data_IF_049036723263
#
_entry.id   IF_049036723263
#
_cell.length_a   1.000
_cell.length_b   1.000
_cell.length_c   1.000
_cell.angle_alpha   90.00
_cell.angle_beta   90.00
_cell.angle_gamma   90.00
#
_symmetry.space_group_name_H-M   'P 1'
#
loop_
_entity.id
_entity.type
_entity.pdbx_description
1 polymer ?
#
# COMPACT_ATOMS: atom_id res chain seq x y z
N UNK A 1 -2.58 31.38 8.82
CA UNK A 1 -3.80 31.52 7.87
C UNK A 1 -3.51 29.22 7.98
N UNK A 2 -4.72 28.71 8.31
CA UNK A 2 -5.01 27.45 8.43
C UNK A 2 -4.24 26.29 7.16
N UNK A 3 -3.60 25.61 7.12
CA UNK A 3 -3.49 24.50 6.12
C UNK A 3 -4.63 23.97 5.46
N UNK A 4 -5.69 24.08 6.01
CA UNK A 4 -7.41 24.32 4.65
C UNK A 4 -7.27 24.51 3.94
N UNK A 5 -7.16 26.18 3.78
CA UNK A 5 -7.26 27.51 3.16
C UNK A 5 -6.54 27.15 1.85
N UNK A 6 -5.55 26.41 1.73
CA UNK A 6 -4.72 26.40 0.62
C UNK A 6 -5.29 25.09 -0.18
N UNK A 7 -5.50 24.00 0.17
CA UNK A 7 -6.61 22.80 -0.35
C UNK A 7 -7.78 23.61 -1.43
N UNK A 8 -7.96 24.35 -0.75
CA UNK A 8 -9.87 25.08 -1.63
C UNK A 8 -9.31 25.60 -2.95
N UNK A 9 -8.11 26.07 -2.96
CA UNK A 9 -7.79 26.97 -4.43
C UNK A 9 -7.09 26.40 -5.81
N UNK A 10 -6.40 24.58 -4.97
CA UNK A 10 -6.14 23.76 -5.84
C UNK A 10 -6.95 23.19 -6.75
N UNK A 11 -6.60 23.31 -8.31
CA UNK A 11 -7.14 22.45 -9.63
C UNK A 11 -6.97 20.88 -9.19
N UNK A 12 -7.86 20.21 -9.17
CA UNK A 12 -7.89 18.82 -9.26
C UNK A 12 -7.09 18.51 -10.60
N UNK A 13 -6.01 17.17 -10.55
CA UNK A 13 -5.57 16.48 -11.31
C UNK A 13 -6.51 16.26 -12.95
N UNK A 14 -7.30 15.68 -11.81
CA UNK A 14 -8.67 15.04 -12.82
C UNK A 14 -9.55 14.70 -11.63
N UNK A 15 -10.44 14.12 -12.26
CA UNK A 15 -12.08 13.31 -10.99
C UNK A 15 -11.06 12.37 -10.45
N UNK A 16 -11.45 11.87 -8.98
CA UNK A 16 -11.36 10.95 -8.41
C UNK A 16 -11.57 9.42 -8.44
N UNK A 17 -11.10 8.68 -9.46
CA UNK A 17 -11.12 7.24 -9.44
C UNK A 17 -10.48 6.39 -8.42
N UNK A 18 -11.21 5.00 -7.79
CA UNK A 18 -10.67 4.61 -6.82
C UNK A 18 -10.78 2.83 -7.38
N UNK A 19 -9.69 2.16 -8.01
CA UNK A 19 -9.93 0.59 -8.35
C UNK A 19 -9.40 -0.31 -7.90
N UNK A 20 -9.90 -0.79 -6.28
CA UNK A 20 -10.00 -1.78 -5.11
C UNK A 20 -9.83 -3.02 -5.85
N UNK A 21 -8.54 -3.74 -6.00
CA UNK A 21 -8.39 -4.97 -6.50
C UNK A 21 -9.73 -5.78 -5.56
N UNK A 22 -9.38 -7.41 -5.72
CA UNK A 22 -10.35 -8.06 -5.11
C UNK A 22 -9.40 -8.27 -3.82
N UNK A 23 -8.25 -7.97 -3.82
CA UNK A 23 -7.75 -8.47 -2.36
C UNK A 23 -7.47 -7.47 -1.42
N UNK A 24 -7.85 -6.16 -2.00
CA UNK A 24 -8.24 -5.11 -1.71
C UNK A 24 -9.73 -4.56 -1.14
N UNK A 25 -10.60 -4.99 -1.94
CA UNK A 25 -12.31 -4.57 -1.64
C UNK A 25 -12.41 -3.79 -0.48
N UNK A 26 -12.45 -4.34 0.13
CA UNK A 26 -12.98 -4.36 1.70
C UNK A 26 -12.16 -2.91 2.24
N UNK A 27 -10.29 -2.84 2.04
CA UNK A 27 -9.88 -1.69 2.56
C UNK A 27 -10.33 -0.31 1.39
N UNK A 28 -10.76 -0.57 -0.08
CA UNK A 28 -11.25 0.41 -0.88
C UNK A 28 -13.05 0.34 -0.08
N UNK A 29 -13.45 -0.22 -0.08
CA UNK A 29 -14.81 0.50 0.64
C UNK A 29 -14.55 1.31 1.64
N UNK A 30 -13.74 1.03 3.08
CA UNK A 30 -13.53 1.75 4.11
C UNK A 30 -13.14 3.59 3.14
N UNK A 31 -12.20 3.37 2.73
CA UNK A 31 -11.33 4.55 1.89
C UNK A 31 -12.28 5.66 1.20
N UNK A 32 -13.29 5.00 0.43
CA UNK A 32 -14.05 5.49 -0.06
C UNK A 32 -15.51 6.52 0.95
N UNK A 33 -15.90 5.34 1.62
CA UNK A 33 -16.53 5.58 3.00
C UNK A 33 -16.29 6.99 3.46
N UNK A 34 -14.88 7.38 3.42
CA UNK A 34 -13.98 8.17 4.75
C UNK A 34 -14.20 9.76 4.01
N UNK A 35 -13.43 9.11 2.14
CA UNK A 35 -13.26 10.15 1.02
C UNK A 35 -14.87 10.76 0.82
N UNK A 36 -15.56 10.27 0.97
CA UNK A 36 -17.20 10.81 0.66
C UNK A 36 -17.38 11.58 1.69
N UNK A 37 -17.38 11.32 3.16
CA UNK A 37 -17.95 11.58 4.59
C UNK A 37 -17.12 13.38 4.62
N UNK A 38 -15.94 12.97 4.02
CA UNK A 38 -14.62 14.20 4.35
C UNK A 38 -15.10 15.27 3.01
N UNK A 39 -15.65 15.14 1.59
CA UNK A 39 -15.59 15.66 0.53
C UNK A 39 -17.09 16.53 1.18
N UNK A 40 -17.84 15.34 1.35
CA UNK A 40 -19.47 15.66 1.52
C UNK A 40 -19.50 17.59 3.06
N UNK A 41 -19.34 16.91 4.05
CA UNK A 41 -18.55 18.05 5.74
C UNK A 41 -18.16 19.41 4.77
N UNK A 42 -16.87 19.32 3.59
CA UNK A 42 -16.24 20.13 3.02
C UNK A 42 -17.27 20.88 2.45
N UNK A 43 -17.90 20.56 1.39
CA UNK A 43 -19.02 20.94 0.49
C UNK A 43 -20.02 21.82 1.72
N UNK A 44 -20.32 21.22 2.57
CA UNK A 44 -21.16 21.91 3.63
C UNK A 44 -20.68 23.23 4.21
N UNK A 45 -19.16 23.14 4.63
CA UNK A 45 -18.68 24.27 5.45
C UNK A 45 -18.17 25.22 4.14
N UNK A 46 -18.23 25.26 3.39
CA UNK A 46 -17.65 25.94 2.06
C UNK A 46 -18.58 26.17 1.22
N UNK A 47 -19.27 27.68 1.17
CA UNK A 47 -20.53 27.98 0.44
C UNK A 47 -19.71 28.00 -0.95
N UNK A 48 -19.98 28.34 -1.84
CA UNK A 48 -20.03 27.81 -3.42
C UNK A 48 -19.21 27.27 -4.43
N UNK A 49 -17.83 27.95 -3.86
CA UNK A 49 -16.75 27.26 -4.38
C UNK A 49 -16.53 25.87 -4.92
N UNK A 50 -17.14 24.67 -4.81
CA UNK A 50 -17.00 23.77 -5.02
C UNK A 50 -18.15 23.62 -6.32
N UNK A 51 -17.56 23.75 -7.07
CA UNK A 51 -18.57 23.84 -8.85
C UNK A 51 -17.45 22.96 -9.65
N UNK A 52 -16.58 21.81 -8.90
CA UNK A 52 -16.23 21.14 -8.94
C UNK A 52 -16.95 19.57 -8.86
N UNK A 53 -17.69 19.39 -9.86
CA UNK A 53 -19.22 18.01 -9.87
C UNK A 53 -18.50 16.81 -9.03
N UNK A 54 -16.82 16.83 -8.87
CA UNK A 54 -16.78 15.66 -8.61
C UNK A 54 -16.37 15.57 -6.85
N UNK A 55 -17.34 16.36 -6.30
CA UNK A 55 -17.13 16.65 -4.61
C UNK A 55 -18.38 16.08 -4.24
N UNK A 56 -19.48 15.84 -4.91
CA UNK A 56 -20.72 15.39 -4.68
C UNK A 56 -21.24 14.18 -4.95
N UNK A 57 -20.20 12.80 -5.34
CA UNK A 57 -20.41 11.85 -5.61
C UNK A 57 -20.58 11.04 -4.31
N UNK A 58 -21.77 10.04 -4.35
CA UNK A 58 -21.88 9.41 -3.22
C UNK A 58 -20.73 8.25 -3.55
N UNK A 59 -20.25 7.60 -4.41
CA UNK A 59 -18.68 6.73 -4.43
C UNK A 59 -18.21 7.22 -5.71
N UNK A 60 -16.83 6.56 -5.31
CA UNK A 60 -15.16 6.89 -6.03
C UNK A 60 -15.00 5.68 -6.65
N UNK A 61 -15.72 4.37 -6.54
CA UNK A 61 -14.78 3.34 -6.58
C UNK A 61 -15.56 2.63 -7.94
N UNK A 62 -14.84 2.64 -8.66
CA UNK A 62 -14.80 1.94 -10.21
C UNK A 62 -14.93 0.65 -10.80
N UNK A 63 -15.95 0.07 -10.70
CA UNK A 63 -15.99 -1.60 -10.93
C UNK A 63 -15.37 -2.05 -12.00
N UNK A 64 -14.12 -2.83 -10.88
CA UNK A 64 -13.50 -3.62 -11.91
C UNK A 64 -13.36 -4.75 -11.17
N UNK A 65 -12.41 -5.64 -12.22
CA UNK A 65 -12.17 -7.59 -11.95
C UNK A 65 -10.90 -8.05 -13.12
N UNK A 66 -10.71 -8.88 -11.81
CA UNK A 66 -9.96 -9.77 -13.02
C UNK A 66 -10.19 -11.44 -13.12
N UNK A 67 -11.33 -11.46 -13.99
CA UNK A 67 -11.67 -12.62 -13.62
C UNK A 67 -11.01 -13.72 -14.84
N UNK A 68 -10.89 -15.29 -13.98
CA UNK A 68 -10.09 -16.09 -14.61
C UNK A 68 -10.70 -17.24 -15.36
N UNK A 69 -10.03 -17.67 -16.00
CA UNK A 69 -10.21 -18.70 -17.22
C UNK A 69 -9.87 -20.48 -16.37
N UNK A 70 -10.18 -21.10 -17.03
CA UNK A 70 -10.11 -22.41 -16.80
C UNK A 70 -8.75 -22.83 -16.43
N UNK A 71 -7.52 -22.32 -17.21
CA UNK A 71 -6.28 -22.54 -17.34
C UNK A 71 -5.92 -21.58 -16.21
N UNK A 72 -6.48 -21.02 -15.30
CA UNK A 72 -5.98 -20.09 -14.64
C UNK A 72 -5.43 -18.46 -15.02
N UNK A 73 -5.28 -18.65 -16.35
CA UNK A 73 -5.26 -16.76 -16.79
C UNK A 73 -6.05 -16.16 -16.52
N UNK A 74 -6.18 -14.96 -16.61
CA UNK A 74 -7.25 -13.83 -15.93
C UNK A 74 -6.84 -12.65 -17.13
N UNK A 75 -8.07 -11.67 -17.01
CA UNK A 75 -8.01 -10.61 -18.05
C UNK A 75 -8.62 -9.36 -17.16
N UNK A 76 -7.62 -8.38 -17.14
CA UNK A 76 -8.39 -7.18 -16.34
C UNK A 76 -9.46 -6.32 -16.79
N UNK A 77 -10.96 -6.34 -16.15
CA UNK A 77 -12.00 -5.90 -17.10
C UNK A 77 -12.30 -4.38 -16.39
N UNK A 78 -12.26 -3.37 -16.73
CA UNK A 78 -13.12 -2.29 -16.09
C UNK A 78 -14.71 -1.39 -17.00
N UNK A 79 -15.54 -1.56 -16.00
CA UNK A 79 -16.95 -1.47 -16.13
C UNK A 79 -17.19 0.04 -16.64
N UNK A 80 -16.48 1.10 -16.23
CA UNK A 80 -17.14 2.45 -16.23
C UNK A 80 -15.38 2.80 -17.56
N UNK A 81 -16.07 4.08 -17.98
CA UNK A 81 -15.06 5.17 -18.30
C UNK A 81 -14.07 5.80 -17.57
N UNK A 82 -12.59 5.70 -17.46
CA UNK A 82 -11.66 6.41 -16.90
C UNK A 82 -10.98 7.30 -17.75
N UNK A 83 -11.74 7.61 -18.29
CA UNK A 83 -10.57 8.98 -19.43
C UNK A 83 -10.94 10.33 -18.49
N UNK A 84 -9.59 10.47 -18.16
CA UNK A 84 -9.57 11.69 -18.03
C UNK A 84 -9.26 11.87 -16.32
N UNK A 85 -9.17 10.42 -15.69
CA UNK A 85 -9.53 10.61 -14.19
C UNK A 85 -8.15 10.22 -13.38
N UNK A 86 -7.89 11.01 -12.45
CA UNK A 86 -6.71 10.59 -11.30
C UNK A 86 -7.53 9.05 -10.99
N UNK A 87 -6.52 8.31 -11.43
CA UNK A 87 -7.08 6.96 -10.63
C UNK A 87 -5.82 6.76 -9.57
N UNK A 88 -6.37 5.86 -8.60
CA UNK A 88 -6.17 5.09 -7.75
C UNK A 88 -6.43 3.69 -7.58
N UNK A 89 -5.41 2.66 -7.43
CA UNK A 89 -5.27 1.26 -7.96
C UNK A 89 -4.69 0.98 -6.65
N UNK A 90 -5.82 0.29 -5.74
CA UNK A 90 -5.48 -0.48 -4.07
C UNK A 90 -5.26 -2.02 -4.83
N UNK A 91 -3.96 -2.52 -3.81
CA UNK A 91 -3.93 -3.92 -4.03
C UNK A 91 -3.22 -4.53 -2.97
N UNK A 92 -3.77 -5.68 -2.33
CA UNK A 92 -3.09 -6.26 -1.06
C UNK A 92 -2.39 -7.70 -1.91
N UNK A 93 -1.14 -7.55 -2.00
CA UNK A 93 -0.64 -7.91 -2.30
C UNK A 93 -0.31 -9.60 -1.60
N UNK A 94 -0.72 -9.60 0.52
CA UNK A 94 0.03 -10.47 0.45
C UNK A 94 -1.93 -10.90 0.87
N UNK A 95 -3.13 -11.02 0.41
CA UNK A 95 -4.01 -12.00 0.95
C UNK A 95 -4.50 -12.98 0.40
N UNK A 96 -3.69 -14.08 1.16
CA UNK A 96 -3.44 -15.09 1.07
C UNK A 96 -5.31 -15.93 0.73
N UNK A 97 -6.33 -15.00 1.01
CA UNK A 97 -7.64 -15.61 1.45
C UNK A 97 -8.48 -15.58 0.41
N UNK A 98 -8.10 -15.36 -0.97
CA UNK A 98 -8.43 -15.43 -2.16
C UNK A 98 -8.13 -16.58 -2.75
N UNK A 99 -9.13 -17.14 -3.20
CA UNK A 99 -8.63 -18.61 -4.61
C UNK A 99 -9.30 -18.20 -6.25
N UNK A 100 -8.69 -19.34 -6.87
CA UNK A 100 -9.52 -19.38 -7.67
C UNK A 100 -8.88 -20.94 -8.29
N UNK A 101 -9.97 -21.31 -9.66
CA UNK A 101 -9.81 -22.50 -9.51
C UNK A 101 -8.83 -22.83 -10.97
N UNK A 102 -8.27 -23.90 -11.21
CA UNK A 102 -7.14 -24.00 -12.36
C UNK A 102 -7.35 -25.73 -13.00
N UNK A 103 -7.91 -26.12 -13.82
CA UNK A 103 -8.46 -27.54 -14.16
C UNK A 103 -9.09 -27.87 -13.21
N UNK A 104 -10.16 -27.03 -12.19
CA UNK A 104 -11.06 -28.24 -11.43
C UNK A 104 -10.77 -27.78 -9.89
N UNK A 105 -9.28 -28.06 -9.72
CA UNK A 105 -8.10 -27.96 -8.36
C UNK A 105 -8.17 -25.83 -7.96
N UNK A 106 -9.02 -25.82 -6.53
CA UNK A 106 -8.15 -24.80 -5.57
C UNK A 106 -7.14 -24.28 -5.72
N UNK A 107 -6.93 -23.04 -5.59
CA UNK A 107 -5.52 -22.63 -5.59
C UNK A 107 -5.51 -20.92 -4.76
N UNK A 108 -4.77 -20.93 -3.97
CA UNK A 108 -4.79 -19.50 -3.29
C UNK A 108 -4.11 -18.69 -3.54
N UNK A 109 -4.22 -17.20 -4.42
CA UNK A 109 -3.96 -16.71 -4.90
C UNK A 109 -2.36 -16.05 -4.29
N UNK A 110 -1.58 -16.21 -4.53
CA UNK A 110 0.19 -15.62 -4.88
C UNK A 110 0.41 -14.30 -4.52
N UNK A 111 1.45 -13.48 -4.13
CA UNK A 111 1.71 -12.35 -4.49
C UNK A 111 2.00 -12.06 -5.66
N UNK A 112 2.36 -13.17 -6.39
CA UNK A 112 2.76 -12.84 -8.18
C UNK A 112 0.82 -13.04 -8.50
N UNK A 113 0.10 -13.48 -8.00
CA UNK A 113 -1.52 -13.35 -8.92
C UNK A 113 -1.90 -12.27 -8.93
N UNK A 114 -1.72 -11.63 -7.53
CA UNK A 114 -2.17 -10.48 -6.87
C UNK A 114 -1.32 -8.84 -8.03
N UNK A 115 -0.29 -9.58 -7.69
CA UNK A 115 1.10 -8.61 -8.49
C UNK A 115 0.69 -8.41 -10.09
N UNK A 116 0.34 -9.50 -10.74
CA UNK A 116 -0.28 -9.33 -12.10
C UNK A 116 -1.65 -9.24 -12.22
N UNK A 117 -2.84 -9.27 -11.91
CA UNK A 117 -3.61 -8.92 -11.54
C UNK A 117 -3.51 -6.87 -11.33
N UNK A 118 -3.03 -6.80 -10.74
CA UNK A 118 -2.85 -4.77 -11.01
C UNK A 118 -1.99 -4.82 -12.15
N UNK A 119 -1.18 -5.38 -12.91
CA UNK A 119 -0.91 -4.90 -14.14
C UNK A 119 -2.01 -4.91 -15.33
N UNK A 120 -3.01 -6.33 -15.03
CA UNK A 120 -3.72 -6.34 -15.67
C UNK A 120 -4.83 -5.58 -15.86
N UNK A 121 -5.23 -4.58 -14.70
CA UNK A 121 -5.91 -3.70 -14.30
C UNK A 121 -5.20 -2.20 -15.34
N UNK A 122 -4.05 -2.41 -14.85
CA UNK A 122 -3.42 -0.76 -15.26
C UNK A 122 -3.49 -0.85 -16.85
N UNK A 123 -3.20 -2.05 -17.53
CA UNK A 123 -3.11 -2.31 -19.25
C UNK A 123 -4.72 -1.98 -19.40
N UNK A 124 -5.55 -2.31 -18.91
CA UNK A 124 -6.89 -1.95 -19.20
C UNK A 124 -7.39 -0.82 -19.23
N UNK A 125 -6.99 -0.05 -18.18
CA UNK A 125 -6.82 1.66 -18.31
C UNK A 125 -6.36 1.97 -19.91
N UNK A 126 -5.56 1.91 -20.21
CA UNK A 126 -4.98 1.68 -21.75
C UNK A 126 -4.48 2.94 -21.91
N UNK A 127 -4.06 3.91 -21.14
CA UNK A 127 -3.33 5.08 -21.38
C UNK A 127 -4.51 6.27 -21.13
N UNK A 128 -5.77 5.78 -21.11
CA UNK A 128 -6.44 6.84 -20.76
C UNK A 128 -6.73 8.11 -20.01
N UNK A 129 -6.34 7.19 -18.70
CA UNK A 129 -6.40 8.10 -17.07
C UNK A 129 -5.62 9.56 -17.26
N UNK A 130 -6.13 10.17 -16.87
CA UNK A 130 -4.97 11.16 -16.62
C UNK A 130 -3.64 11.37 -15.69
N UNK A 131 -3.69 10.33 -14.61
CA UNK A 131 -2.72 10.26 -13.63
C UNK A 131 -2.90 8.64 -13.18
N UNK A 132 -2.42 7.53 -12.73
CA UNK A 132 -2.39 6.48 -12.16
C UNK A 132 -1.41 6.63 -11.26
N UNK A 133 -2.06 6.19 -9.83
CA UNK A 133 -1.41 5.58 -8.36
C UNK A 133 -1.90 4.63 -7.97
N UNK A 134 -0.56 4.08 -7.55
CA UNK A 134 -0.46 2.72 -7.24
C UNK A 134 -0.48 2.66 -5.36
N UNK A 135 -1.31 1.62 -5.00
CA UNK A 135 -1.39 2.07 -3.23
C UNK A 135 -1.56 0.51 -2.96
N UNK A 136 -0.29 0.40 -2.56
CA UNK A 136 0.55 -1.19 -2.63
C UNK A 136 0.70 -1.26 -0.94
N UNK A 137 -0.06 -1.69 0.41
CA UNK A 137 0.13 -1.69 1.72
C UNK A 137 1.14 -2.55 2.05
N UNK A 138 1.75 -3.88 1.58
CA UNK A 138 2.46 -4.25 2.12
C UNK A 138 3.44 -4.18 -0.29
N UNK A 139 4.93 -3.39 0.06
CA UNK A 139 5.41 -3.37 -1.29
C UNK A 139 5.65 -5.14 -1.68
N UNK A 140 5.41 -5.06 -3.07
CA UNK A 140 5.50 -6.64 -3.88
C UNK A 140 6.96 -6.82 -3.71
N UNK A 141 8.13 -7.85 -3.37
CA UNK A 141 8.93 -7.99 -3.48
C UNK A 141 10.14 -7.41 -2.26
N UNK A 142 9.39 -6.55 -1.66
CA UNK A 142 10.13 -5.47 -0.92
C UNK A 142 11.46 -6.25 -0.25
N UNK A 143 11.47 -7.07 0.49
CA UNK A 143 12.37 -8.24 0.88
C UNK A 143 13.68 -8.17 -0.32
N UNK A 144 13.29 -8.36 -1.49
CA UNK A 144 14.55 -8.38 -2.93
C UNK A 144 14.65 -7.06 -3.19
N UNK A 145 15.04 -5.91 -2.15
CA UNK A 145 16.05 -4.91 -2.53
C UNK A 145 17.20 -4.40 -2.70
N UNK A 146 17.58 -5.67 -2.78
CA UNK A 146 19.06 -5.76 -2.68
C UNK A 146 20.04 -7.07 -2.93
N UNK A 147 21.03 -7.15 -3.69
CA UNK A 147 21.46 -8.23 -4.04
C UNK A 147 23.03 -8.56 -3.65
N UNK A 148 23.39 -9.76 -3.32
CA UNK A 148 24.70 -9.72 -2.99
C UNK A 148 25.43 -10.93 -3.40
N UNK A 149 24.93 -11.20 -4.47
CA UNK A 149 25.32 -12.78 -5.36
C UNK A 149 24.91 -12.96 -6.54
N UNK A 150 25.08 -13.73 -7.33
CA UNK A 150 23.78 -13.79 -8.34
C UNK A 150 22.52 -14.09 -8.04
N UNK A 151 22.22 -13.30 -8.04
CA UNK A 151 20.56 -13.26 -7.33
C UNK A 151 19.18 -11.69 -8.32
N UNK A 152 17.93 -12.22 -8.70
CA UNK A 152 17.24 -11.01 -9.13
C UNK A 152 17.59 -10.01 -8.33
N UNK A 153 16.64 -9.09 -8.45
CA UNK A 153 16.16 -7.81 -7.99
C UNK A 153 15.16 -7.26 -8.02
N UNK A 154 13.99 -8.31 -7.33
CA UNK A 154 13.09 -8.23 -8.19
C UNK A 154 11.90 -6.95 -7.84
N UNK A 155 12.18 -6.13 -6.41
CA UNK A 155 12.20 -5.13 -6.11
C UNK A 155 11.85 -3.89 -6.90
N UNK A 156 13.18 -3.85 -7.37
CA UNK A 156 13.20 -2.90 -8.35
C UNK A 156 13.03 -3.12 -9.88
N UNK A 157 13.07 -4.18 -10.40
CA UNK A 157 12.30 -4.69 -11.37
C UNK A 157 10.71 -4.45 -10.99
N UNK A 158 9.97 -4.56 -10.53
CA UNK A 158 8.45 -4.67 -10.43
C UNK A 158 8.34 -2.56 -10.29
N UNK A 159 8.94 -2.36 -9.62
CA UNK A 159 9.27 -0.52 -9.50
C UNK A 159 9.22 -0.17 -11.05
N UNK A 160 9.99 -0.52 -11.57
CA UNK A 160 10.27 -0.15 -12.92
C UNK A 160 9.33 -0.34 -14.07
N UNK A 161 8.61 -1.79 -13.98
CA UNK A 161 7.41 -2.30 -14.41
C UNK A 161 6.55 -1.39 -14.67
N UNK A 162 6.18 -1.36 -13.31
CA UNK A 162 4.88 -0.34 -13.38
C UNK A 162 4.86 0.93 -13.14
N UNK A 163 6.10 1.43 -13.39
CA UNK A 163 6.58 3.15 -13.80
C UNK A 163 6.85 3.00 -15.64
N UNK A 164 7.28 1.91 -16.05
CA UNK A 164 7.14 1.71 -17.94
C UNK A 164 5.44 1.69 -17.98
N UNK A 165 4.84 1.17 -17.18
CA UNK A 165 3.27 1.06 -17.77
C UNK A 165 2.42 2.46 -17.35
N UNK A 166 3.15 3.36 -16.80
CA UNK A 166 2.84 4.65 -16.92
C UNK A 166 2.05 4.79 -15.62
N UNK A 167 2.46 3.96 -14.59
CA UNK A 167 2.14 4.46 -13.10
C UNK A 167 3.70 5.77 -12.83
N UNK A 168 2.64 6.96 -12.50
CA UNK A 168 3.30 8.14 -11.82
C UNK A 168 3.58 8.22 -10.63
N UNK A 169 2.91 7.18 -9.71
CA UNK A 169 3.28 7.36 -7.94
C UNK A 169 2.75 5.47 -7.48
N UNK A 170 3.98 5.32 -6.50
CA UNK A 170 3.34 4.70 -5.96
C UNK A 170 3.57 4.61 -4.16
N UNK A 171 2.66 4.69 -3.91
CA UNK A 171 2.40 3.98 -2.07
C UNK A 171 2.74 2.88 -1.79
N UNK A 172 3.05 3.01 -0.50
CA UNK A 172 3.20 1.79 0.53
C UNK A 172 3.21 2.21 2.14
N UNK A 173 2.96 1.45 3.14
CA UNK A 173 3.40 1.47 4.28
C UNK A 173 4.67 0.82 4.87
N UNK A 174 5.68 1.60 5.12
CA UNK A 174 6.63 1.33 5.98
C UNK A 174 7.18 0.02 4.96
N UNK A 175 8.15 0.57 3.94
CA UNK A 175 9.05 0.07 3.22
C UNK A 175 9.78 -0.89 4.14
N UNK A 176 10.07 -2.22 3.62
CA UNK A 176 11.22 -2.77 4.09
C UNK A 176 12.72 -2.21 4.11
N UNK A 177 13.05 -1.50 3.03
CA UNK A 177 14.02 -0.32 2.87
C UNK A 177 13.58 0.42 1.97
N UNK A 178 13.60 1.73 2.39
CA UNK A 178 12.94 2.74 1.72
C UNK A 178 13.99 3.59 0.46
N UNK A 179 15.01 2.76 0.47
CA UNK A 179 16.31 3.15 -0.88
C UNK A 179 15.77 2.62 -2.04
N UNK A 180 14.84 1.44 -2.12
CA UNK A 180 14.06 1.21 -3.41
C UNK A 180 13.66 1.76 -4.04
N UNK A 181 13.52 3.51 -3.87
CA UNK A 181 13.08 4.60 -4.46
C UNK A 181 14.02 5.12 -5.26
N UNK A 182 15.07 4.36 -5.30
CA UNK A 182 15.98 4.94 -6.32
C UNK A 182 16.33 3.97 -7.20
N UNK A 183 15.27 2.80 -7.44
CA UNK A 183 15.00 2.33 -9.16
C UNK A 183 14.45 3.01 -9.96
N UNK A 184 13.80 4.08 -9.60
CA UNK A 184 12.24 4.65 -9.75
C UNK A 184 12.56 6.38 -9.59
N UNK A 185 13.52 6.87 -9.87
CA UNK A 185 14.05 8.64 -9.39
C UNK A 185 13.57 9.83 -9.89
N UNK A 186 12.94 8.92 -10.67
CA UNK A 186 11.87 10.42 -11.83
C UNK A 186 10.44 10.03 -11.55
N UNK A 187 10.21 9.15 -10.65
CA UNK A 187 8.65 9.10 -10.55
C UNK A 187 8.63 9.00 -9.02
N UNK A 188 7.53 9.47 -8.53
CA UNK A 188 6.65 9.51 -6.98
C UNK A 188 6.76 7.84 -6.32
N UNK A 189 7.65 7.53 -5.09
CA UNK A 189 7.33 6.64 -4.36
C UNK A 189 7.24 7.54 -2.70
N UNK A 190 6.07 6.87 -2.01
CA UNK A 190 5.87 7.50 -0.70
C UNK A 190 5.63 6.08 0.08
N UNK A 191 6.62 6.36 1.01
CA UNK A 191 6.55 5.43 2.40
C UNK A 191 5.96 6.10 3.78
N UNK A 192 4.43 5.56 3.87
CA UNK A 192 3.87 6.12 5.04
C UNK A 192 4.20 5.14 5.97
N UNK A 193 4.80 6.04 6.98
CA UNK A 193 5.32 5.36 8.66
C UNK A 193 3.86 5.66 9.40
N UNK A 194 3.19 4.24 9.50
CA UNK A 194 2.40 3.49 10.85
C UNK A 194 2.36 4.46 12.05
N UNK A 195 2.99 4.50 12.54
CA UNK A 195 3.76 4.69 14.06
C UNK A 195 2.50 5.65 14.44
N UNK A 196 2.07 6.53 14.17
CA UNK A 196 1.30 7.44 14.68
C UNK A 196 -0.35 6.34 15.07
N UNK A 197 -0.48 5.84 14.06
CA UNK A 197 -1.78 4.69 14.14
C UNK A 197 -1.74 3.71 15.04
N UNK A 198 -0.68 3.18 14.78
CA UNK A 198 -0.21 2.27 15.86
C UNK A 198 -0.24 2.73 17.24
N UNK A 199 0.56 4.01 18.02
CA UNK A 199 0.22 4.78 18.98
C UNK A 199 -1.04 4.88 19.60
N UNK A 200 -1.70 5.25 18.49
CA UNK A 200 -3.33 5.62 18.87
C UNK A 200 -3.66 4.29 19.35
N UNK A 201 -3.81 3.38 18.68
CA UNK A 201 -4.13 2.04 18.84
C UNK A 201 -3.61 1.02 20.18
N UNK A 202 -2.47 1.77 20.89
CA UNK A 202 -1.93 1.65 21.58
C UNK A 202 -2.76 1.82 22.91
N UNK A 203 -2.58 3.18 22.83
CA UNK A 203 -3.41 4.10 23.99
C UNK A 203 -4.91 3.81 23.78
N UNK A 204 -5.38 3.34 23.09
CA UNK A 204 -6.86 3.34 22.93
C UNK A 204 -7.19 1.79 23.81
N UNK A 205 -6.37 0.92 22.98
CA UNK A 205 -6.83 -0.46 23.68
C UNK A 205 -5.69 -1.26 25.22
N UNK A 206 -4.76 0.04 25.38
CA UNK A 206 -4.31 -0.15 26.68
C UNK A 206 -4.52 0.79 28.04
N UNK A 207 -5.46 1.08 28.18
CA UNK A 207 -5.89 2.45 29.14
C UNK A 207 -4.74 2.99 29.91
N UNK A 208 -4.22 1.56 30.53
CA UNK A 208 -3.92 1.85 32.15
C UNK A 208 -2.40 1.55 31.95
N UNK A 209 -1.78 1.80 30.27
CA UNK A 209 -0.54 1.95 29.96
C UNK A 209 0.31 3.20 30.43
N UNK A 210 1.41 2.84 31.11
CA UNK A 210 2.25 3.92 31.91
C UNK A 210 3.61 4.62 30.83
N UNK A 211 3.65 5.21 30.40
CA UNK A 211 4.31 6.20 29.24
C UNK A 211 5.51 6.58 29.77
N UNK A 212 6.60 5.86 29.98
CA UNK A 212 7.53 6.50 30.94
C UNK A 212 9.02 5.16 31.12
N UNK A 213 10.20 5.89 31.26
CA UNK A 213 11.29 4.76 31.07
C UNK A 213 11.25 3.59 32.24
N UNK A 214 10.73 3.54 33.31
CA UNK A 214 10.55 2.46 34.65
C UNK A 214 9.48 1.53 34.03
N UNK A 215 8.08 2.21 33.19
CA UNK A 215 7.02 1.08 33.02
C UNK A 215 6.97 0.29 31.63
N UNK A 216 7.73 1.01 30.71
CA UNK A 216 7.51 0.64 28.73
C UNK A 216 9.26 0.65 28.35
N UNK A 217 9.34 0.38 27.61
CA UNK A 217 10.42 0.16 26.81
C UNK A 217 9.82 -0.65 25.27
N UNK A 218 10.77 -0.02 24.18
CA UNK A 218 10.41 -0.85 23.15
C UNK A 218 11.41 -1.33 22.64
N UNK A 219 11.03 -2.43 22.53
CA UNK A 219 12.53 -3.91 22.38
C UNK A 219 12.06 -4.09 20.61
N UNK A 220 13.82 -3.76 19.75
CA UNK A 220 13.63 -4.19 18.54
C UNK A 220 13.90 -6.16 18.47
N UNK A 221 13.02 -6.37 17.53
CA UNK A 221 13.19 -8.17 17.87
C UNK A 221 14.65 -8.25 16.62
N UNK A 222 15.20 -7.42 15.81
CA UNK A 222 16.26 -7.98 15.22
C UNK A 222 17.07 -6.73 15.17
N UNK A 223 18.42 -6.57 14.17
CA UNK A 223 19.06 -5.88 13.96
C UNK A 223 18.57 -4.93 12.98
N UNK A 224 17.83 -5.68 11.83
CA UNK A 224 17.05 -5.09 11.04
C UNK A 224 16.27 -3.85 11.07
N UNK A 225 15.47 -4.67 12.51
CA UNK A 225 14.37 -3.04 12.77
C UNK A 225 14.49 -2.59 13.91
N UNK A 226 15.79 -2.11 14.59
CA UNK A 226 16.14 -1.35 14.97
C UNK A 226 16.02 0.39 14.83
N UNK A 227 16.28 0.77 13.33
CA UNK A 227 15.63 1.64 12.83
C UNK A 227 14.32 2.70 13.23
N UNK A 228 13.57 1.33 13.44
CA UNK A 228 11.97 1.49 13.62
C UNK A 228 11.88 1.48 14.87
N UNK A 229 12.35 0.87 15.82
CA UNK A 229 12.03 0.37 17.02
C UNK A 229 12.50 2.04 18.09
N UNK A 230 13.63 2.55 17.49
CA UNK A 230 14.69 3.83 17.73
C UNK A 230 13.22 4.59 17.14
N UNK A 231 12.64 4.54 16.16
CA UNK A 231 11.85 5.85 16.20
C UNK A 231 10.31 6.08 16.77
N UNK A 232 10.13 4.70 17.25
CA UNK A 232 9.06 4.35 18.37
C UNK A 232 9.30 4.43 19.56
N UNK A 233 10.64 4.67 20.03
CA UNK A 233 11.58 5.22 21.42
C UNK A 233 11.08 6.63 21.34
N UNK A 234 12.27 7.15 20.56
CA UNK A 234 12.25 8.70 20.41
C UNK A 234 10.80 9.58 20.41
N UNK A 235 9.77 8.81 19.98
CA UNK A 235 8.25 9.30 19.68
C UNK A 235 7.15 9.30 21.00
N UNK A 236 8.11 8.62 21.50
CA UNK A 236 7.06 8.16 22.96
C UNK A 236 8.44 8.92 24.36
N UNK A 237 9.11 8.78 24.20
CA UNK A 237 10.12 9.29 25.40
C UNK A 237 11.03 8.50 25.89
N UNK A 238 11.11 7.26 25.43
CA UNK A 238 11.17 5.89 26.23
C UNK A 238 12.53 5.25 25.95
N UNK A 239 12.72 4.15 26.24
CA UNK A 239 14.12 3.79 25.95
C UNK A 239 14.10 2.76 24.98
N UNK A 240 15.11 2.27 24.50
CA UNK A 240 15.13 1.00 22.99
C UNK A 240 15.93 -0.11 23.63
N UNK A 241 15.26 -1.51 23.45
CA UNK A 241 16.28 -2.33 23.38
C UNK A 241 15.91 -3.24 22.56
N UNK A 242 17.07 -4.22 21.91
CA UNK A 242 17.58 -4.52 20.77
C UNK A 242 17.72 -6.23 21.03
N UNK A 243 16.93 -7.80 20.33
CA UNK A 243 17.24 -8.85 20.41
C UNK A 243 18.20 -9.17 19.32
N UNK A 244 19.20 -9.68 19.75
CA UNK A 244 20.24 -10.25 18.57
C UNK A 244 19.58 -11.62 17.92
N UNK A 245 19.60 -11.66 16.59
CA UNK A 245 18.94 -12.78 15.93
C UNK A 245 20.18 -12.89 14.75
N UNK A 246 20.68 -14.74 15.24
CA UNK A 246 22.07 -15.56 14.14
C UNK A 246 21.07 -16.41 14.17
N UNK A 247 21.56 -16.70 12.54
CA UNK A 247 20.55 -17.86 11.96
C UNK A 247 21.95 -19.00 12.05
N UNK A 248 21.25 -19.95 12.79
CA UNK A 248 22.47 -21.43 12.75
C UNK A 248 22.15 -22.39 11.08
N UNK A 249 23.51 -22.00 10.48
CA UNK A 249 23.89 -22.53 9.67
C UNK A 249 24.61 -23.68 9.42
N UNK A 250 24.83 -24.41 10.55
CA UNK A 250 25.08 -25.87 10.62
C UNK A 250 24.17 -26.96 10.31
N UNK A 251 22.47 -26.21 10.68
CA UNK A 251 21.47 -27.11 10.11
C UNK A 251 20.35 -26.97 9.79
N UNK A 252 19.79 -27.53 9.16
CA UNK A 252 18.76 -27.19 8.08
C UNK A 252 17.31 -27.92 8.85
N UNK A 253 16.47 -27.06 9.35
CA UNK A 253 14.93 -27.63 9.64
C UNK A 253 14.28 -27.12 8.85
N UNK A 254 12.95 -27.53 8.26
CA UNK A 254 11.87 -27.53 7.22
C UNK A 254 12.24 -26.94 5.99
N UNK A 255 13.71 -26.87 5.61
CA UNK A 255 14.47 -26.40 4.42
C UNK A 255 14.72 -24.66 4.77
N UNK A 256 14.75 -24.25 6.52
CA UNK A 256 15.20 -22.96 6.10
C UNK A 256 16.59 -23.08 7.74
N UNK A 257 17.38 -22.41 7.83
CA UNK A 257 18.20 -22.26 9.37
C UNK A 257 17.79 -21.73 9.71
N UNK A 258 17.55 -22.48 11.09
CA UNK A 258 16.97 -22.06 12.28
C UNK A 258 17.17 -20.31 13.20
N UNK A 259 16.73 -20.12 13.60
CA UNK A 259 16.91 -18.93 14.25
C UNK A 259 17.60 -18.96 16.08
N UNK A 260 18.43 -18.69 16.38
CA UNK A 260 18.99 -18.78 17.33
C UNK A 260 18.93 -17.42 18.03
#
# INVERSE_FOLDING_TARGET
MKRHDKLAETIPVGNLGILALESSRQMGNRVNDYIVEWRQERSRMEAPASSIADYSKDSYLIDCACPRFGSGEAKGLIRESVRGDDLFLLVDVCNYSLTYKVCGQVNHMSPDDHYQDLKRLIAAVGGKARRITVIMPFLYESRQHRRSSRESLDCALALQELTQMGVESIITFDAHDPRVQNAIPLKSFETVQPTYQFIKALLKNVPDIKIDAQNLMVISPDEGALGRAVYYANVLGIDVGMFYKRRDYSRIVDGRNPII
#
